data_IF_255757894681
#
_entry.id   IF_255757894681
#
_cell.length_a   1.000
_cell.length_b   1.000
_cell.length_c   1.000
_cell.angle_alpha   90.00
_cell.angle_beta   90.00
_cell.angle_gamma   90.00
#
_symmetry.space_group_name_H-M   'P 1'
#
loop_
_entity.id
_entity.type
_entity.pdbx_description
1 polymer ?
#
# COMPACT_ATOMS: atom_id res chain seq x y z
N UNK A 1 36.18 -45.96 22.19
CA UNK A 1 36.51 -44.49 21.79
C UNK A 1 35.01 -44.91 20.42
N UNK A 2 33.91 -44.20 21.78
CA UNK A 2 32.80 -43.86 21.22
C UNK A 2 32.66 -42.27 20.09
N UNK A 3 32.41 -42.99 18.61
CA UNK A 3 32.37 -41.97 17.41
C UNK A 3 31.17 -41.23 18.03
N UNK A 4 31.22 -40.03 18.76
CA UNK A 4 30.41 -39.00 18.77
C UNK A 4 30.22 -38.16 17.38
N UNK A 5 29.19 -38.76 16.87
CA UNK A 5 28.19 -37.87 15.61
C UNK A 5 28.19 -36.86 15.47
N UNK A 6 28.63 -35.64 15.71
CA UNK A 6 28.28 -33.81 16.06
C UNK A 6 27.62 -33.81 14.55
N UNK A 7 25.85 -34.11 14.82
CA UNK A 7 25.14 -33.32 14.09
C UNK A 7 25.09 -31.84 13.87
N UNK A 8 25.85 -31.35 13.18
CA UNK A 8 25.82 -30.09 12.36
C UNK A 8 24.52 -29.63 12.20
N UNK A 9 23.71 -29.26 12.95
CA UNK A 9 22.26 -28.57 12.25
C UNK A 9 22.62 -27.15 12.06
N UNK A 10 23.23 -26.86 10.63
CA UNK A 10 23.16 -25.71 9.90
C UNK A 10 22.17 -25.54 9.72
N UNK A 11 21.67 -24.24 10.28
CA UNK A 11 20.78 -23.44 9.75
C UNK A 11 20.88 -23.18 8.64
N UNK A 12 20.43 -23.64 7.66
CA UNK A 12 21.14 -22.75 6.06
C UNK A 12 20.15 -21.59 5.52
N UNK A 13 20.61 -20.37 6.27
CA UNK A 13 19.45 -19.07 5.71
C UNK A 13 19.60 -19.30 4.25
N UNK A 14 18.34 -19.68 3.85
CA UNK A 14 17.61 -19.45 2.50
C UNK A 14 17.06 -18.22 2.55
N UNK A 15 17.56 -17.64 1.34
CA UNK A 15 17.32 -15.96 1.01
C UNK A 15 16.05 -16.49 0.58
N UNK A 16 14.89 -15.72 0.02
CA UNK A 16 13.69 -15.34 0.05
C UNK A 16 14.21 -15.49 -1.68
N UNK A 17 13.49 -15.80 -2.35
CA UNK A 17 14.01 -15.57 -3.52
C UNK A 17 12.20 -15.65 -4.49
N UNK A 18 12.30 -14.59 -5.84
CA UNK A 18 10.96 -13.83 -5.62
C UNK A 18 11.10 -12.84 -6.51
N UNK A 19 9.68 -12.27 -6.60
CA UNK A 19 9.73 -10.85 -7.39
C UNK A 19 10.35 -9.40 -7.27
N UNK A 20 11.34 -9.51 -5.68
CA UNK A 20 11.29 -8.75 -5.43
C UNK A 20 12.71 -8.62 -4.67
N UNK A 21 13.39 -9.64 -4.62
CA UNK A 21 14.38 -9.94 -4.07
C UNK A 21 15.32 -10.95 -4.68
N UNK A 22 16.46 -10.71 -5.43
CA UNK A 22 17.40 -12.05 -6.01
C UNK A 22 17.89 -13.11 -5.26
N UNK A 23 18.50 -14.15 -5.84
CA UNK A 23 19.13 -15.39 -5.29
C UNK A 23 20.09 -14.76 -4.41
N UNK A 24 20.77 -13.77 -4.59
CA UNK A 24 21.49 -13.28 -3.96
C UNK A 24 20.97 -11.90 -2.57
N UNK A 25 19.99 -12.22 -2.55
CA UNK A 25 19.29 -11.36 -1.85
C UNK A 25 19.37 -9.61 -2.06
N UNK A 26 19.50 -9.47 -3.53
CA UNK A 26 19.75 -8.14 -3.63
C UNK A 26 18.50 -7.48 -4.28
N UNK A 27 18.33 -6.39 -3.83
CA UNK A 27 16.76 -5.93 -4.62
C UNK A 27 16.94 -5.63 -6.09
N UNK A 28 15.40 -6.31 -6.26
CA UNK A 28 14.65 -6.20 -7.83
C UNK A 28 14.51 -4.38 -8.27
N UNK A 29 14.17 -4.08 -9.44
CA UNK A 29 13.24 -3.25 -9.67
C UNK A 29 11.77 -3.20 -9.54
N UNK A 30 11.35 -4.24 -9.94
CA UNK A 30 10.21 -4.35 -9.23
C UNK A 30 10.16 -4.45 -7.90
N UNK A 31 11.28 -4.30 -6.39
CA UNK A 31 11.18 -3.59 -5.18
C UNK A 31 10.88 -2.68 -5.13
N UNK A 32 11.69 -1.85 -5.97
CA UNK A 32 12.30 -0.53 -5.56
C UNK A 32 10.99 0.31 -6.30
N UNK A 33 10.47 -0.06 -7.60
CA UNK A 33 9.29 0.58 -7.79
C UNK A 33 7.78 0.77 -6.70
N UNK A 34 7.67 -0.67 -6.33
CA UNK A 34 6.88 -0.46 -5.03
C UNK A 34 7.40 0.33 -4.10
N UNK A 35 8.50 0.28 -3.69
CA UNK A 35 8.80 1.52 -2.65
C UNK A 35 8.40 3.16 -2.86
N UNK A 36 8.67 3.14 -4.39
CA UNK A 36 8.90 4.31 -4.93
C UNK A 36 6.95 5.10 -4.96
N UNK A 37 6.30 3.97 -5.41
CA UNK A 37 4.30 3.70 -5.30
C UNK A 37 4.15 4.04 -4.47
N UNK A 38 5.17 3.96 -2.62
CA UNK A 38 4.56 3.47 -1.80
C UNK A 38 4.56 5.21 -1.07
N UNK A 39 5.49 5.66 -1.01
CA UNK A 39 6.28 6.73 -1.27
C UNK A 39 5.34 8.21 -1.58
N UNK A 40 4.77 7.93 -3.23
CA UNK A 40 4.22 8.82 -3.57
C UNK A 40 2.83 8.66 -2.77
N UNK A 41 2.24 7.75 -3.10
CA UNK A 41 0.93 7.06 -2.80
C UNK A 41 0.85 8.33 -1.07
N UNK A 42 1.71 7.62 -0.49
CA UNK A 42 1.76 8.81 1.16
C UNK A 42 1.64 9.93 1.00
N UNK A 43 2.59 10.76 -0.07
CA UNK A 43 2.65 12.23 -0.44
C UNK A 43 1.12 12.64 -0.59
N UNK A 44 0.61 11.78 -1.19
CA UNK A 44 -0.70 11.97 -2.15
C UNK A 44 -1.56 11.58 -1.06
N UNK A 45 -1.71 11.31 -0.43
CA UNK A 45 -2.74 10.99 1.37
C UNK A 45 -2.44 11.93 1.82
N UNK A 46 -1.62 12.45 2.10
CA UNK A 46 -0.92 13.62 3.08
C UNK A 46 -1.78 15.07 2.30
N UNK A 47 -1.78 15.62 1.03
CA UNK A 47 -1.93 16.28 0.56
C UNK A 47 -3.38 16.33 0.91
N UNK A 48 -4.39 15.44 0.45
CA UNK A 48 -5.70 14.87 -0.21
C UNK A 48 -6.18 15.03 1.24
N UNK A 49 -5.49 14.48 2.45
CA UNK A 49 -5.71 15.40 4.13
C UNK A 49 -6.13 16.15 4.17
N UNK A 50 -5.20 17.42 3.99
CA UNK A 50 -4.73 18.81 4.09
C UNK A 50 -5.78 19.21 3.32
N UNK A 51 -6.28 19.21 2.41
CA UNK A 51 -7.03 19.60 1.37
C UNK A 51 -8.52 19.62 1.53
N UNK A 52 -8.51 18.36 2.57
CA UNK A 52 -9.82 18.15 3.32
C UNK A 52 -10.51 19.15 4.40
N UNK A 53 -9.64 19.63 5.01
CA UNK A 53 -9.26 20.77 5.95
C UNK A 53 -10.12 22.03 5.29
N UNK A 54 -9.89 22.17 4.55
CA UNK A 54 -10.81 23.36 3.42
C UNK A 54 -11.46 23.15 2.91
N UNK A 55 -11.72 21.91 2.07
CA UNK A 55 -12.88 21.58 1.32
C UNK A 55 -13.28 19.88 1.57
N UNK A 56 -14.30 20.49 2.52
CA UNK A 56 -15.41 18.90 2.78
C UNK A 56 -15.17 17.85 1.63
N UNK A 57 -16.27 17.04 2.17
CA UNK A 57 -16.50 16.20 1.57
C UNK A 57 -17.98 16.61 0.40
N UNK A 58 -18.14 16.66 -0.40
CA UNK A 58 -19.56 17.44 -1.24
C UNK A 58 -19.56 15.91 -2.43
N UNK A 59 -20.78 16.11 -2.50
CA UNK A 59 -21.60 15.10 -3.68
C UNK A 59 -22.27 16.15 -4.27
N UNK A 60 -22.37 15.71 -5.99
CA UNK A 60 -23.23 16.39 -6.66
C UNK A 60 -24.50 15.08 -7.08
N UNK A 61 -26.19 15.31 -7.22
CA UNK A 61 -26.56 14.33 -8.02
C UNK A 61 -27.02 15.69 -9.21
N UNK A 62 -27.60 14.84 -10.15
CA UNK A 62 -28.73 16.03 -10.96
C UNK A 62 -29.47 14.78 -11.68
N UNK A 63 -30.95 15.14 -11.67
CA UNK A 63 -32.10 14.83 -12.34
C UNK A 63 -33.10 15.55 -13.18
N UNK A 64 -33.21 14.87 -14.05
CA UNK A 64 -34.03 15.98 -15.06
C UNK A 64 -35.50 16.24 -14.41
N UNK A 65 -36.12 15.82 -13.23
CA UNK A 65 -37.24 16.15 -12.97
C UNK A 65 -36.58 17.21 -11.44
N UNK A 66 -35.62 16.56 -10.85
CA UNK A 66 -35.62 17.44 -9.68
C UNK A 66 -34.36 18.42 -9.67
N UNK A 67 -33.56 18.17 -11.20
CA UNK A 67 -32.80 19.44 -11.30
C UNK A 67 -30.86 19.11 -10.51
N UNK A 68 -30.52 20.10 -10.55
CA UNK A 68 -28.89 19.86 -9.58
C UNK A 68 -28.77 20.02 -8.60
N UNK A 69 -28.47 19.35 -7.53
CA UNK A 69 -28.01 19.42 -6.32
C UNK A 69 -26.93 19.24 -5.90
N UNK A 70 -26.45 19.77 -4.84
CA UNK A 70 -25.05 19.73 -4.25
C UNK A 70 -25.14 19.68 -2.71
N UNK A 71 -24.18 18.88 -2.30
CA UNK A 71 -24.29 18.48 -0.01
C UNK A 71 -23.27 18.40 -0.31
N UNK A 72 -22.65 19.27 0.91
CA UNK A 72 -21.52 18.54 1.72
C UNK A 72 -21.86 18.01 2.98
N UNK A 73 -20.96 16.96 3.32
CA UNK A 73 -20.50 16.47 4.57
C UNK A 73 -19.46 16.89 5.43
N UNK A 74 -19.69 15.95 6.80
CA UNK A 74 -17.82 16.01 7.50
C UNK A 74 -17.47 14.87 7.44
N UNK A 75 -17.96 13.83 6.59
CA UNK A 75 -18.10 12.65 6.37
C UNK A 75 -16.86 12.14 5.57
N UNK A 76 -15.68 12.12 6.24
CA UNK A 76 -15.02 11.84 5.01
C UNK A 76 -14.79 11.00 3.83
N UNK A 77 -14.65 10.89 2.37
CA UNK A 77 -14.92 10.21 1.10
C UNK A 77 -13.48 9.27 1.70
N UNK A 78 -12.98 8.31 2.17
CA UNK A 78 -12.73 7.68 2.33
C UNK A 78 -12.57 6.92 1.13
N UNK A 79 -11.46 7.47 0.34
CA UNK A 79 -10.70 6.64 -0.45
C UNK A 79 -10.53 5.29 0.33
N UNK A 80 -10.99 4.17 -1.04
CA UNK A 80 -10.89 2.95 -0.63
C UNK A 80 -9.16 2.24 -1.33
N UNK A 81 -8.44 3.24 -0.81
CA UNK A 81 -7.01 2.93 -0.50
C UNK A 81 -7.09 1.47 0.61
N UNK A 82 -7.92 0.99 1.27
CA UNK A 82 -7.48 0.23 1.81
C UNK A 82 -8.10 -1.19 1.11
N UNK A 83 -8.82 -1.28 0.06
CA UNK A 83 -9.35 -2.26 -0.64
C UNK A 83 -8.43 -3.03 -2.07
N UNK A 84 -7.10 -2.93 -1.69
CA UNK A 84 -6.99 -4.47 -2.61
C UNK A 84 -7.18 -5.66 -1.76
N UNK A 85 -8.75 -5.53 -2.01
CA UNK A 85 -8.98 -6.79 -1.86
C UNK A 85 -8.24 -8.35 -2.89
N UNK A 86 -7.27 -8.75 -2.06
CA UNK A 86 -7.03 -9.84 -3.00
C UNK A 86 -8.31 -11.03 -2.60
#
# INVERSE_FOLDING_TARGET
>A
MTHTHKWLCTCRLRLVTGRFYSETGQPTEALLQVEASLVEGQRIKAHSEAEMLHFPSCNSEWSSAGGGRVWCSTKRCANSSGLIKY
#
